data_IF_354637073539
#
_entry.id   IF_354637073539
#
_cell.length_a   1.000
_cell.length_b   1.000
_cell.length_c   1.000
_cell.angle_alpha   90.00
_cell.angle_beta   90.00
_cell.angle_gamma   90.00
#
_symmetry.space_group_name_H-M   'P 1'
#
loop_
_entity.id
_entity.type
_entity.pdbx_description
1 polymer ?
#
# COMPACT_ATOMS: atom_id res chain seq x y z
N UNK A 1 -3.06 -16.45 36.58
CA UNK A 1 -4.18 -17.66 35.66
C UNK A 1 -4.54 -16.38 35.25
N UNK A 2 -5.17 -16.48 33.86
CA UNK A 2 -5.11 -15.28 33.19
C UNK A 2 -4.94 -13.80 32.49
N UNK A 3 -3.55 -13.94 31.81
CA UNK A 3 -3.46 -13.27 30.84
C UNK A 3 -2.49 -13.45 29.97
N UNK A 4 -2.96 -13.78 28.86
CA UNK A 4 -2.46 -14.41 26.95
C UNK A 4 -3.48 -13.84 26.53
N UNK A 5 -2.76 -13.44 25.07
CA UNK A 5 -3.74 -13.15 23.98
C UNK A 5 -3.90 -11.90 23.15
N UNK A 6 -3.03 -11.05 23.07
CA UNK A 6 -3.24 -10.08 22.03
C UNK A 6 -1.23 -10.21 21.46
N UNK A 7 -1.09 -11.05 20.59
CA UNK A 7 0.51 -11.03 19.55
C UNK A 7 -0.21 -11.63 18.30
N UNK A 8 -0.81 -11.37 17.41
CA UNK A 8 -0.18 -11.99 15.88
C UNK A 8 -0.65 -11.03 15.05
N UNK A 9 0.18 -10.67 14.14
CA UNK A 9 0.15 -10.49 12.77
C UNK A 9 1.31 -10.48 12.48
N UNK A 10 2.32 -11.21 12.44
CA UNK A 10 3.72 -10.90 11.58
C UNK A 10 3.50 -11.94 10.49
N UNK A 11 3.61 -12.14 9.25
CA UNK A 11 3.99 -13.04 8.07
C UNK A 11 4.93 -13.57 8.19
N UNK A 12 5.70 -14.60 8.61
CA UNK A 12 6.85 -14.87 8.46
C UNK A 12 7.35 -15.49 6.58
N UNK A 13 8.32 -14.95 6.63
CA UNK A 13 8.56 -14.93 5.27
C UNK A 13 10.29 -15.58 5.59
N UNK A 14 11.03 -16.59 5.99
CA UNK A 14 12.12 -16.71 6.20
C UNK A 14 12.33 -18.24 5.09
N UNK A 15 13.51 -18.22 4.06
CA UNK A 15 14.45 -19.16 4.68
C UNK A 15 14.48 -20.37 3.31
N UNK A 16 14.92 -20.50 2.26
CA UNK A 16 15.40 -21.48 2.02
C UNK A 16 16.71 -20.96 0.41
N UNK A 17 17.30 -20.40 1.32
CA UNK A 17 19.08 -20.17 0.24
C UNK A 17 19.41 -21.87 0.22
N UNK A 18 20.01 -21.95 -0.88
CA UNK A 18 21.26 -22.64 -1.43
C UNK A 18 20.66 -23.96 -2.79
N UNK A 19 21.32 -23.22 -3.74
CA UNK A 19 22.08 -24.19 -4.32
C UNK A 19 22.32 -22.98 -6.05
N UNK A 20 23.39 -22.01 -5.89
CA UNK A 20 24.02 -21.45 -6.63
C UNK A 20 24.33 -22.80 -7.38
N UNK A 21 24.44 -23.14 -8.91
CA UNK A 21 24.89 -23.83 -10.00
C UNK A 21 25.79 -22.43 -10.76
N UNK A 22 26.93 -21.91 -10.65
CA UNK A 22 27.49 -21.10 -11.37
C UNK A 22 27.83 -21.67 -12.79
N UNK A 23 27.28 -21.04 -13.78
CA UNK A 23 27.87 -20.85 -15.41
C UNK A 23 27.81 -19.83 -15.75
N UNK A 24 29.13 -19.62 -15.73
CA UNK A 24 29.76 -18.36 -16.54
C UNK A 24 29.17 -18.26 -17.89
N UNK A 25 29.11 -16.78 -18.05
CA UNK A 25 28.80 -16.58 -19.37
C UNK A 25 30.08 -15.79 -20.02
N UNK A 26 30.52 -15.72 -21.19
CA UNK A 26 31.20 -15.22 -22.29
C UNK A 26 31.11 -13.78 -22.94
N UNK A 27 31.98 -13.13 -22.30
CA UNK A 27 32.42 -11.26 -22.55
C UNK A 27 32.48 -11.20 -24.45
N UNK A 28 30.65 -10.33 -24.71
CA UNK A 28 30.76 -9.65 -26.59
C UNK A 28 31.41 -9.12 -26.28
N UNK A 29 32.88 -8.91 -27.02
CA UNK A 29 33.27 -7.19 -27.38
C UNK A 29 32.25 -6.94 -28.58
N UNK A 30 32.18 -5.64 -27.64
CA UNK A 30 31.38 -4.68 -29.01
C UNK A 30 32.29 -4.04 -29.85
N UNK A 31 32.21 -4.22 -31.29
CA UNK A 31 33.01 -3.34 -32.34
C UNK A 31 32.04 -2.21 -32.78
N UNK A 32 33.17 -1.24 -32.83
CA UNK A 32 32.92 0.08 -33.07
C UNK A 32 32.84 0.26 -34.40
N UNK A 33 31.37 0.46 -35.41
CA UNK A 33 31.26 1.01 -36.76
C UNK A 33 30.90 2.38 -36.18
N UNK A 34 31.59 3.38 -37.31
CA UNK A 34 31.33 4.99 -37.28
C UNK A 34 29.98 4.76 -38.42
N UNK A 35 29.08 6.28 -38.10
CA UNK A 35 28.27 6.08 -38.70
C UNK A 35 27.78 8.05 -38.53
N UNK A 36 28.22 8.94 -39.26
CA UNK A 36 28.37 10.34 -39.56
C UNK A 36 27.06 10.84 -39.92
N UNK A 37 25.80 11.05 -39.22
CA UNK A 37 25.06 12.52 -39.85
C UNK A 37 23.86 12.06 -39.06
N UNK A 38 24.45 13.64 -38.33
CA UNK A 38 22.39 14.41 -37.71
C UNK A 38 21.43 13.30 -37.19
N UNK A 39 21.79 13.24 -35.99
CA UNK A 39 20.49 12.80 -35.16
C UNK A 39 20.64 13.40 -33.37
N UNK A 40 21.52 14.48 -33.37
CA UNK A 40 22.18 15.37 -32.06
C UNK A 40 20.67 15.49 -30.92
N UNK A 41 19.80 16.04 -31.68
CA UNK A 41 18.86 16.52 -30.76
C UNK A 41 17.95 15.64 -30.33
N UNK A 42 17.43 14.31 -31.36
CA UNK A 42 16.80 13.77 -30.45
C UNK A 42 17.19 12.36 -29.46
N UNK A 43 18.36 12.05 -29.55
CA UNK A 43 19.77 11.31 -29.26
C UNK A 43 19.83 11.84 -27.71
N UNK A 44 19.61 13.64 -27.93
CA UNK A 44 20.34 13.92 -26.43
C UNK A 44 18.87 14.15 -25.22
N UNK A 45 17.80 14.20 -25.49
CA UNK A 45 16.77 14.37 -25.17
C UNK A 45 16.32 12.37 -24.36
N UNK A 46 16.96 11.98 -25.14
CA UNK A 46 16.45 10.63 -25.24
C UNK A 46 17.99 10.04 -24.00
N UNK A 47 19.16 10.32 -24.21
CA UNK A 47 20.05 9.83 -23.06
C UNK A 47 20.18 10.49 -21.87
N UNK A 48 19.23 11.93 -21.70
CA UNK A 48 19.27 12.59 -20.66
C UNK A 48 18.16 11.98 -19.81
N UNK A 49 16.95 11.62 -20.68
CA UNK A 49 15.56 11.25 -19.98
C UNK A 49 16.17 9.58 -19.31
N UNK A 50 16.82 8.98 -20.28
CA UNK A 50 17.51 7.58 -19.52
C UNK A 50 18.37 7.59 -18.59
N UNK A 51 19.69 8.71 -18.42
CA UNK A 51 20.25 8.94 -17.15
C UNK A 51 19.46 9.21 -16.13
N UNK A 52 18.21 10.09 -16.24
CA UNK A 52 17.44 10.51 -15.11
C UNK A 52 16.43 9.38 -14.25
N UNK A 53 16.76 8.03 -15.65
CA UNK A 53 15.69 6.66 -15.22
C UNK A 53 16.45 5.89 -14.56
N UNK A 54 18.37 5.43 -14.79
CA UNK A 54 18.83 5.16 -13.87
C UNK A 54 19.04 5.52 -12.51
N UNK A 55 18.71 6.63 -12.21
CA UNK A 55 19.05 7.04 -11.35
C UNK A 55 18.07 7.01 -10.00
N UNK A 56 16.30 6.56 -10.82
CA UNK A 56 15.15 6.72 -9.94
C UNK A 56 15.76 5.32 -8.78
N UNK A 57 15.66 5.69 -7.43
CA UNK A 57 15.83 4.45 -6.94
C UNK A 57 14.45 3.21 -6.34
N UNK A 58 13.36 3.86 -7.20
CA UNK A 58 12.68 2.69 -7.31
C UNK A 58 12.49 2.04 -8.97
N UNK A 59 12.84 2.43 -9.79
CA UNK A 59 13.40 1.60 -11.10
C UNK A 59 14.82 0.49 -10.66
N UNK A 60 15.57 1.41 -9.75
CA UNK A 60 16.85 0.67 -9.41
C UNK A 60 16.81 -1.08 -9.35
N UNK A 61 17.80 -1.71 -9.66
CA UNK A 61 18.08 -3.74 -9.38
C UNK A 61 17.77 -3.76 -8.31
N UNK A 62 17.12 -5.09 -7.88
CA UNK A 62 16.41 -5.59 -6.47
C UNK A 62 17.55 -5.18 -5.56
N UNK A 63 17.99 -4.74 -5.19
CA UNK A 63 18.36 -4.94 -3.96
C UNK A 63 17.56 -5.74 -2.76
N UNK A 64 18.34 -6.50 -1.37
CA UNK A 64 17.73 -7.19 -0.60
C UNK A 64 16.93 -6.09 0.36
N UNK A 65 17.42 -5.03 0.38
CA UNK A 65 16.34 -3.80 1.01
C UNK A 65 15.87 -2.56 0.21
N UNK A 66 14.68 -2.11 0.34
CA UNK A 66 14.24 -0.32 -0.36
C UNK A 66 15.23 0.26 -0.12
N UNK A 67 15.56 1.24 -0.81
CA UNK A 67 16.98 2.16 -0.12
C UNK A 67 15.86 3.72 0.20
N UNK A 68 15.56 3.32 1.33
CA UNK A 68 14.84 4.44 1.60
C UNK A 68 15.19 5.84 1.69
N UNK A 69 16.22 5.94 1.75
CA UNK A 69 17.25 7.28 2.04
C UNK A 69 17.35 7.86 1.48
N UNK A 70 17.05 7.29 -0.16
CA UNK A 70 16.86 7.75 -1.62
C UNK A 70 15.54 8.35 -2.17
N UNK A 71 14.83 7.70 -0.77
CA UNK A 71 13.38 7.53 -2.49
C UNK A 71 12.88 9.12 -1.72
N UNK A 72 12.75 9.85 -2.69
CA UNK A 72 12.47 11.51 -2.74
C UNK A 72 10.46 11.19 -3.22
N UNK A 73 9.96 12.41 -2.92
CA UNK A 73 8.60 12.68 -4.08
C UNK A 73 8.63 12.39 -5.38
N UNK A 74 9.69 13.62 -5.32
CA UNK A 74 9.75 13.46 -7.18
C UNK A 74 9.84 12.00 -8.19
N UNK A 75 10.59 10.89 -7.35
CA UNK A 75 10.90 9.76 -7.45
C UNK A 75 9.51 8.97 -7.82
N UNK A 76 8.84 9.44 -6.91
CA UNK A 76 7.54 8.64 -7.21
C UNK A 76 6.36 8.30 -8.43
N UNK A 77 5.68 9.37 -9.19
CA UNK A 77 5.03 9.35 -9.96
C UNK A 77 6.42 8.68 -11.25
N UNK A 78 6.95 9.25 -11.93
CA UNK A 78 7.89 8.80 -13.14
C UNK A 78 7.92 7.30 -12.62
N UNK A 79 8.67 6.39 -11.44
CA UNK A 79 8.78 5.39 -11.28
C UNK A 79 7.57 4.00 -11.65
N UNK A 80 6.76 4.64 -10.96
CA UNK A 80 5.29 3.76 -10.80
C UNK A 80 4.95 4.11 -12.39
N UNK A 81 4.74 4.65 -13.05
CA UNK A 81 4.26 5.01 -14.67
C UNK A 81 5.17 4.22 -15.18
N UNK A 82 6.18 4.06 -15.51
CA UNK A 82 7.85 3.12 -16.03
C UNK A 82 7.82 1.57 -15.89
N UNK A 83 7.04 1.30 -13.87
CA UNK A 83 6.75 -0.07 -13.78
C UNK A 83 4.97 -0.44 -14.29
N UNK A 84 4.25 0.52 -13.91
CA UNK A 84 3.20 -0.06 -14.50
C UNK A 84 2.92 -0.33 -16.39
N UNK A 85 4.61 0.59 -16.89
CA UNK A 85 3.84 0.43 -18.09
C UNK A 85 4.40 -1.38 -18.79
N UNK A 86 5.71 -1.28 -18.20
CA UNK A 86 6.32 -2.66 -18.38
C UNK A 86 4.99 -3.65 -17.33
N UNK A 87 4.51 -3.87 -16.32
CA UNK A 87 3.88 -4.22 -16.18
C UNK A 87 2.74 -4.88 -16.62
N UNK A 88 2.08 -3.77 -17.13
CA UNK A 88 0.89 -3.96 -18.38
C UNK A 88 1.51 -5.00 -19.63
N UNK A 89 2.64 -4.37 -20.43
CA UNK A 89 2.99 -5.15 -21.26
C UNK A 89 3.30 -6.67 -21.00
N UNK A 90 3.98 -6.84 -19.61
CA UNK A 90 3.87 -8.73 -19.19
C UNK A 90 2.50 -8.89 -18.75
N UNK A 91 2.05 -8.60 -18.61
CA UNK A 91 0.63 -8.99 -18.21
C UNK A 91 0.04 -9.58 -19.63
N UNK A 92 -0.26 -8.87 -20.84
CA UNK A 92 -0.62 -8.50 -21.75
C UNK A 92 -0.20 -9.73 -22.21
N UNK A 93 1.14 -10.25 -22.86
CA UNK A 93 2.24 -11.37 -22.81
C UNK A 93 1.45 -12.62 -22.15
N UNK A 94 1.70 -12.59 -20.85
CA UNK A 94 0.78 -14.06 -20.24
C UNK A 94 -0.71 -14.23 -20.57
N UNK A 95 -1.25 -13.06 -20.85
CA UNK A 95 -3.07 -13.44 -21.28
C UNK A 95 -2.79 -13.86 -22.74
N UNK A 96 -1.90 -13.46 -23.31
CA UNK A 96 -2.05 -14.38 -24.62
C UNK A 96 -1.45 -15.52 -24.46
N UNK A 97 -0.35 -15.95 -23.98
CA UNK A 97 0.20 -16.95 -23.73
C UNK A 97 -0.72 -18.34 -23.06
N UNK A 98 -1.66 -17.17 -21.88
CA UNK A 98 -2.64 -18.73 -21.24
C UNK A 98 -3.76 -18.85 -22.39
N UNK A 99 -4.35 -17.60 -23.05
CA UNK A 99 -5.46 -17.83 -24.30
C UNK A 99 -5.45 -18.75 -25.22
N UNK A 100 -3.75 -19.12 -25.85
CA UNK A 100 -2.94 -19.41 -26.82
C UNK A 100 -3.11 -21.18 -26.37
N UNK A 101 -2.29 -21.19 -24.92
CA UNK A 101 -2.41 -22.63 -24.57
C UNK A 101 -3.90 -23.23 -24.44
N UNK A 102 -4.68 -22.28 -24.00
CA UNK A 102 -5.91 -23.54 -23.78
C UNK A 102 -6.98 -22.90 -24.66
N UNK A 103 -6.63 -22.70 -25.74
CA UNK A 103 -7.42 -22.34 -27.68
C UNK A 103 -6.74 -23.92 -27.77
N UNK A 104 -5.64 -24.50 -27.45
CA UNK A 104 -5.17 -25.72 -27.70
C UNK A 104 -5.21 -26.76 -27.33
N UNK A 105 -6.07 -26.85 -26.20
CA UNK A 105 -6.71 -27.94 -25.33
C UNK A 105 -5.45 -28.06 -24.30
N UNK A 106 -4.57 -27.31 -23.94
CA UNK A 106 -3.29 -27.25 -23.27
C UNK A 106 -3.93 -26.86 -21.80
N UNK A 107 -3.83 -27.87 -21.06
CA UNK A 107 -4.42 -27.03 -19.18
C UNK A 107 -2.77 -26.52 -18.69
N UNK A 108 -2.51 -24.70 -18.39
CA UNK A 108 -1.40 -23.76 -17.74
C UNK A 108 -1.10 -24.50 -16.89
N UNK A 109 0.41 -24.84 -16.55
CA UNK A 109 0.77 -24.80 -15.02
C UNK A 109 0.45 -23.87 -14.05
N UNK A 110 0.88 -24.77 -12.69
CA UNK A 110 1.19 -23.48 -11.71
C UNK A 110 1.45 -22.71 -11.78
N UNK A 111 3.22 -22.68 -12.42
CA UNK A 111 4.27 -21.84 -12.66
C UNK A 111 4.35 -20.78 -13.46
N UNK A 112 2.90 -21.09 -14.57
CA UNK A 112 2.65 -20.52 -15.65
C UNK A 112 1.71 -19.34 -15.49
N UNK A 113 1.02 -19.82 -14.00
CA UNK A 113 -0.18 -18.98 -13.66
C UNK A 113 0.36 -17.90 -12.69
N UNK A 114 0.96 -18.96 -11.27
CA UNK A 114 1.62 -17.93 -10.17
C UNK A 114 2.72 -16.67 -10.34
N UNK A 115 3.73 -18.00 -11.21
CA UNK A 115 4.89 -17.14 -10.71
C UNK A 115 5.39 -16.25 -11.76
N UNK A 116 4.48 -15.99 -12.37
CA UNK A 116 4.20 -15.19 -13.79
C UNK A 116 3.69 -14.00 -13.44
N UNK A 117 2.65 -14.30 -12.76
CA UNK A 117 1.52 -13.34 -12.38
C UNK A 117 2.43 -12.65 -11.15
N UNK A 118 2.91 -13.54 -10.26
CA UNK A 118 3.63 -12.82 -8.90
C UNK A 118 4.75 -12.06 -9.56
N UNK A 119 5.27 -12.67 -10.43
CA UNK A 119 6.55 -11.31 -11.05
C UNK A 119 6.13 -10.31 -11.63
N UNK A 120 4.88 -10.35 -12.42
CA UNK A 120 4.47 -9.21 -13.10
C UNK A 120 3.69 -8.04 -11.76
N UNK A 121 3.22 -8.80 -11.08
CA UNK A 121 2.74 -8.14 -9.39
C UNK A 121 3.57 -6.68 -9.47
N UNK A 122 4.82 -7.71 -8.91
CA UNK A 122 6.18 -7.04 -7.90
C UNK A 122 6.71 -6.17 -8.38
N UNK A 123 6.72 -6.19 -9.60
CA UNK A 123 7.32 -4.79 -10.20
C UNK A 123 6.21 -3.21 -10.06
N UNK A 124 5.32 -3.87 -9.40
CA UNK A 124 4.57 -2.79 -8.74
C UNK A 124 4.19 -2.85 -7.46
N UNK A 125 4.04 -3.55 -6.85
CA UNK A 125 3.78 -3.86 -5.41
C UNK A 125 5.34 -3.77 -4.26
N UNK A 126 6.11 -3.95 -4.93
CA UNK A 126 7.79 -3.73 -4.36
C UNK A 126 7.84 -2.10 -4.15
N UNK A 127 8.37 -1.97 -5.30
CA UNK A 127 8.00 -0.06 -4.92
C UNK A 127 7.05 0.85 -4.63
N UNK A 128 5.81 0.44 -4.55
CA UNK A 128 4.66 1.08 -4.16
C UNK A 128 4.68 0.86 -2.23
N UNK A 129 4.83 -0.24 -1.89
CA UNK A 129 5.39 -0.64 -0.35
C UNK A 129 5.88 0.62 -0.17
N UNK A 130 7.37 0.34 -0.09
CA UNK A 130 7.88 1.48 -0.10
C UNK A 130 7.69 3.31 -0.28
N UNK A 131 6.81 3.49 -0.91
CA UNK A 131 6.59 4.47 -1.12
C UNK A 131 5.43 4.68 0.46
N UNK A 132 4.18 3.84 0.09
CA UNK A 132 3.53 3.83 1.31
C UNK A 132 4.16 3.63 2.94
N UNK A 133 5.25 2.90 2.54
CA UNK A 133 6.30 2.81 4.38
C UNK A 133 6.54 4.22 4.60
N UNK A 134 7.03 4.87 3.24
CA UNK A 134 7.77 6.31 4.33
C UNK A 134 6.45 7.30 4.08
N UNK A 135 5.47 6.89 3.60
CA UNK A 135 3.89 7.76 3.73
C UNK A 135 3.94 7.30 4.96
N UNK A 136 3.46 6.78 5.43
CA UNK A 136 3.40 6.38 7.19
C UNK A 136 3.92 6.74 7.98
N UNK A 137 5.55 7.12 7.47
CA UNK A 137 6.22 6.99 8.73
C UNK A 137 7.30 8.06 8.87
N UNK A 138 6.91 8.69 7.14
CA UNK A 138 7.59 10.06 6.91
C UNK A 138 7.07 10.48 6.74
N UNK A 139 6.09 11.46 6.72
CA UNK A 139 4.88 11.86 5.85
C UNK A 139 5.61 13.55 5.89
N UNK A 140 5.16 14.10 4.71
CA UNK A 140 5.11 15.18 4.08
C UNK A 140 4.47 15.78 3.12
N UNK A 141 4.18 16.68 3.14
CA UNK A 141 2.89 17.11 1.75
C UNK A 141 3.31 16.95 0.46
N UNK A 142 4.57 16.80 -0.13
CA UNK A 142 5.17 16.64 -1.14
C UNK A 142 4.65 15.14 -1.91
N UNK A 143 5.41 14.40 -0.64
CA UNK A 143 4.88 12.99 -0.72
C UNK A 143 3.55 12.70 -1.03
N UNK A 144 2.53 13.16 -0.03
CA UNK A 144 1.43 12.93 -0.02
C UNK A 144 0.71 13.70 -1.10
N UNK A 145 0.78 14.35 -2.10
CA UNK A 145 0.95 15.13 -3.31
C UNK A 145 1.69 13.87 -4.81
N UNK A 146 2.48 13.44 -4.46
CA UNK A 146 2.90 12.42 -5.06
C UNK A 146 1.96 10.84 -5.06
N UNK A 147 1.33 10.48 -3.97
CA UNK A 147 0.57 9.42 -4.02
C UNK A 147 -0.44 9.16 -4.23
N UNK A 148 -1.33 10.73 -3.92
CA UNK A 148 -2.64 11.00 -4.66
C UNK A 148 -2.38 11.41 -6.16
N UNK A 149 -1.81 11.88 -6.77
CA UNK A 149 -1.74 11.62 -7.95
C UNK A 149 -1.26 9.74 -8.62
N UNK A 150 -0.27 8.81 -8.13
CA UNK A 150 -0.13 8.04 -8.68
C UNK A 150 -1.40 6.39 -8.04
N UNK A 151 -1.93 6.53 -6.96
CA UNK A 151 -2.81 5.58 -6.39
C UNK A 151 -3.86 5.47 -7.06
N UNK A 152 -4.52 6.74 -8.13
CA UNK A 152 -5.73 5.85 -9.14
C UNK A 152 -5.16 4.87 -10.13
N UNK A 153 -3.86 5.13 -10.44
CA UNK A 153 -3.00 4.38 -11.40
C UNK A 153 -2.59 2.55 -11.15
N UNK A 154 -2.07 2.74 -9.88
CA UNK A 154 -1.99 1.14 -9.17
C UNK A 154 -3.12 0.47 -9.02
N UNK A 155 -4.03 1.18 -8.51
CA UNK A 155 -5.19 0.60 -8.20
C UNK A 155 -6.09 0.39 -9.49
N UNK A 156 -6.09 0.52 -10.78
CA UNK A 156 -6.52 0.38 -11.83
C UNK A 156 -5.74 -0.76 -12.56
N UNK A 157 -4.77 -0.64 -12.12
CA UNK A 157 -3.72 -2.04 -12.65
C UNK A 157 -4.13 -3.20 -11.84
N UNK A 158 -4.01 -2.75 -10.34
CA UNK A 158 -4.29 -4.03 -9.96
C UNK A 158 -5.69 -4.58 -9.88
N UNK A 159 -6.90 -3.79 -10.14
CA UNK A 159 -7.74 -3.88 -10.52
C UNK A 159 -8.43 -5.01 -11.77
N UNK A 160 -7.14 -5.01 -12.72
CA UNK A 160 -6.80 -5.18 -14.08
C UNK A 160 -6.50 -6.51 -13.96
N UNK A 161 -5.42 -6.74 -12.90
CA UNK A 161 -4.37 -8.10 -12.71
C UNK A 161 -5.47 -9.03 -11.82
N UNK A 162 -6.36 -8.67 -11.30
CA UNK A 162 -7.56 -8.90 -10.40
C UNK A 162 -8.54 -10.13 -12.15
N UNK A 163 -8.90 -8.87 -12.19
CA UNK A 163 -10.17 -8.98 -13.51
C UNK A 163 -9.89 -9.70 -14.99
N UNK A 164 -8.59 -10.22 -14.94
CA UNK A 164 -8.00 -10.91 -15.97
C UNK A 164 -8.42 -11.81 -16.20
N UNK A 165 -9.32 -12.37 -17.70
CA UNK A 165 -10.11 -13.56 -17.71
C UNK A 165 -9.43 -14.49 -18.34
N UNK A 166 -8.06 -14.10 -19.07
CA UNK A 166 -7.53 -15.33 -19.31
C UNK A 166 -6.43 -16.16 -18.06
N UNK A 167 -5.92 -15.70 -16.62
CA UNK A 167 -5.98 -16.04 -15.69
C UNK A 167 -6.74 -16.42 -15.28
N UNK A 168 -8.08 -15.79 -14.92
CA UNK A 168 -9.46 -16.87 -14.08
C UNK A 168 -9.69 -18.07 -14.87
N UNK A 169 -9.70 -18.15 -16.05
CA UNK A 169 -9.73 -19.08 -17.19
C UNK A 169 -8.55 -20.68 -16.97
N UNK A 170 -7.21 -19.72 -16.55
CA UNK A 170 -6.26 -20.53 -16.86
C UNK A 170 -6.57 -21.46 -15.13
N UNK A 171 -6.53 -21.00 -14.34
CA UNK A 171 -7.10 -21.20 -13.19
C UNK A 171 -7.93 -22.00 -12.86
N UNK A 172 -9.17 -21.81 -13.72
CA UNK A 172 -10.34 -22.74 -13.80
C UNK A 172 -9.71 -23.96 -14.17
N UNK A 173 -8.94 -24.19 -15.40
CA UNK A 173 -8.40 -24.84 -15.95
C UNK A 173 -7.68 -26.23 -15.18
N UNK A 174 -6.97 -25.42 -14.84
CA UNK A 174 -6.12 -26.18 -13.97
C UNK A 174 -6.52 -27.24 -12.44
N UNK A 175 -7.40 -26.18 -12.44
CA UNK A 175 -8.94 -26.76 -10.90
C UNK A 175 -9.62 -28.49 -11.59
N UNK A 176 -9.78 -28.10 -13.10
CA UNK A 176 -10.70 -28.95 -13.76
C UNK A 176 -9.89 -30.24 -14.63
N UNK A 177 -8.66 -30.08 -14.75
CA UNK A 177 -7.64 -30.82 -15.12
C UNK A 177 -7.38 -31.88 -13.47
N UNK A 178 -7.79 -33.01 -13.46
CA UNK A 178 -7.61 -34.39 -12.19
C UNK A 178 -6.25 -34.67 -11.91
N UNK A 179 -5.41 -34.46 -13.08
CA UNK A 179 -4.01 -35.04 -13.22
C UNK A 179 -3.10 -33.76 -12.53
N UNK A 180 -3.43 -32.79 -13.53
CA UNK A 180 -2.49 -31.56 -12.86
C UNK A 180 -3.12 -31.20 -11.54
N UNK A 181 -3.78 -31.42 -11.16
CA UNK A 181 -4.93 -30.72 -10.13
C UNK A 181 -4.11 -31.89 -8.52
N UNK A 182 -3.91 -32.73 -8.85
CA UNK A 182 -3.35 -33.74 -7.70
C UNK A 182 -2.22 -33.81 -7.52
N UNK A 183 -1.46 -33.45 -8.53
CA UNK A 183 0.04 -33.49 -8.77
C UNK A 183 0.22 -32.15 -7.86
N UNK A 184 -0.65 -30.94 -7.77
CA UNK A 184 0.11 -29.90 -7.07
C UNK A 184 0.35 -30.30 -5.90
N UNK A 185 1.24 -29.51 -4.56
CA UNK A 185 1.01 -29.39 -3.51
C UNK A 185 -0.14 -28.77 -2.42
N UNK A 186 -0.41 -29.00 -1.18
CA UNK A 186 -1.64 -28.95 -0.58
C UNK A 186 -1.54 -26.92 -0.78
N UNK A 187 -0.09 -26.30 -0.30
CA UNK A 187 -0.01 -24.80 -0.50
C UNK A 187 -0.68 -24.44 -2.29
N UNK A 188 0.24 -25.02 -3.28
CA UNK A 188 -0.73 -24.92 -4.66
C UNK A 188 -1.93 -24.34 -4.75
N UNK A 189 -2.69 -26.17 -4.42
CA UNK A 189 -3.94 -25.78 -4.16
C UNK A 189 -4.70 -24.85 -3.89
N UNK A 190 -4.14 -24.22 -2.66
CA UNK A 190 -4.60 -23.07 -1.81
C UNK A 190 -4.93 -22.53 -2.63
N UNK A 191 -3.56 -21.74 -2.82
CA UNK A 191 -3.43 -20.51 -3.84
C UNK A 191 -4.09 -20.72 -4.85
N UNK A 192 -4.05 -21.57 -5.83
CA UNK A 192 -4.84 -21.74 -6.68
C UNK A 192 -6.54 -21.56 -6.75
N UNK A 193 -7.45 -21.81 -5.24
CA UNK A 193 -8.32 -21.13 -4.56
C UNK A 193 -8.58 -20.07 -4.30
N UNK A 194 -7.36 -19.75 -3.78
CA UNK A 194 -7.98 -18.33 -3.23
C UNK A 194 -7.50 -16.73 -4.64
N UNK A 195 -7.12 -17.95 -5.75
CA UNK A 195 -7.10 -16.64 -6.87
C UNK A 195 -8.35 -16.93 -7.64
N UNK A 196 -8.78 -17.66 -7.78
CA UNK A 196 -10.37 -18.04 -8.64
C UNK A 196 -11.49 -17.22 -7.28
N UNK A 197 -11.15 -17.50 -6.18
CA UNK A 197 -11.94 -16.68 -5.47
C UNK A 197 -11.69 -14.84 -5.13
N UNK A 198 -10.68 -14.60 -5.57
CA UNK A 198 -10.33 -13.29 -5.64
C UNK A 198 -10.79 -12.56 -6.98
N UNK A 199 -10.42 -12.99 -8.16
CA UNK A 199 -11.55 -12.98 -9.41
C UNK A 199 -12.55 -12.53 -9.33
N UNK A 200 -13.27 -13.68 -8.74
CA UNK A 200 -14.97 -13.56 -8.58
C UNK A 200 -15.13 -12.49 -7.65
N UNK A 201 -14.47 -12.23 -6.85
CA UNK A 201 -14.80 -11.14 -5.72
C UNK A 201 -14.18 -9.97 -6.06
N UNK A 202 -13.41 -10.21 -7.18
CA UNK A 202 -13.16 -8.32 -8.19
C UNK A 202 -13.89 -8.37 -9.21
N UNK A 203 -15.36 -8.84 -9.55
CA UNK A 203 -16.20 -8.80 -10.11
C UNK A 203 -15.53 -8.87 -11.82
N UNK A 204 -15.03 -10.67 -11.95
CA UNK A 204 -14.58 -10.95 -13.21
C UNK A 204 -15.54 -11.46 -13.72
N UNK A 205 -16.98 -12.13 -13.09
CA UNK A 205 -18.24 -12.03 -13.54
C UNK A 205 -19.29 -11.30 -14.28
N UNK A 206 -19.14 -9.86 -14.08
CA UNK A 206 -19.85 -8.97 -13.98
C UNK A 206 -19.28 -8.61 -15.52
N UNK A 207 -20.27 -7.97 -16.24
CA UNK A 207 -20.12 -7.29 -17.97
C UNK A 207 -21.11 -6.10 -18.34
N UNK A 208 -20.52 -5.60 -19.10
CA UNK A 208 -20.86 -4.54 -19.38
C UNK A 208 -21.57 -3.40 -18.40
N UNK A 209 -22.19 -2.45 -17.94
CA UNK A 209 -22.51 -1.49 -17.29
C UNK A 209 -22.01 -1.79 -16.14
N UNK A 210 -22.14 -2.88 -15.06
CA UNK A 210 -22.26 -3.35 -13.88
C UNK A 210 -20.59 -3.56 -13.95
N UNK A 211 -19.89 -3.93 -14.68
CA UNK A 211 -18.11 -4.00 -14.70
C UNK A 211 -17.90 -2.19 -14.26
N UNK A 212 -18.46 -2.02 -15.34
CA UNK A 212 -17.72 -0.40 -15.44
C UNK A 212 -18.14 0.50 -14.19
N UNK A 213 -19.44 0.35 -13.62
CA UNK A 213 -19.99 0.66 -12.25
C UNK A 213 -18.95 0.25 -11.09
N UNK A 214 -18.49 -1.00 -10.91
CA UNK A 214 -17.96 -2.07 -10.50
C UNK A 214 -16.60 -1.45 -10.05
N UNK A 215 -15.47 -0.87 -11.05
CA UNK A 215 -14.88 -0.15 -11.34
C UNK A 215 -14.46 1.08 -10.66
N UNK A 216 -15.30 1.74 -11.19
CA UNK A 216 -15.88 3.19 -10.60
C UNK A 216 -15.65 3.46 -8.75
N UNK A 217 -16.33 2.44 -8.22
CA UNK A 217 -16.57 2.01 -7.11
C UNK A 217 -15.25 1.98 -6.69
N UNK A 218 -14.68 1.15 -7.10
CA UNK A 218 -13.52 0.70 -6.43
C UNK A 218 -12.15 1.61 -6.11
N UNK A 219 -12.12 2.99 -7.27
CA UNK A 219 -11.49 3.65 -7.57
C UNK A 219 -12.25 4.93 -6.82
N UNK A 220 -13.27 5.03 -6.32
CA UNK A 220 -13.60 6.10 -5.43
C UNK A 220 -13.49 5.75 -3.95
N UNK A 221 -13.89 4.20 -3.71
CA UNK A 221 -13.21 4.01 -2.66
C UNK A 221 -12.00 4.08 -1.62
N UNK A 222 -11.08 3.69 -3.03
CA UNK A 222 -10.18 4.36 -2.51
C UNK A 222 -9.20 5.70 -2.29
N UNK A 223 -9.98 6.35 -3.13
CA UNK A 223 -10.03 7.81 -3.04
C UNK A 223 -10.08 8.12 -1.37
N UNK A 224 -11.82 7.68 -1.26
CA UNK A 224 -12.31 8.07 0.12
C UNK A 224 -11.27 7.76 1.67
N UNK A 225 -10.69 6.23 1.23
CA UNK A 225 -9.93 5.75 1.95
C UNK A 225 -8.43 6.44 2.68
N UNK A 226 -7.94 6.76 1.56
CA UNK A 226 -6.85 8.16 1.36
C UNK A 226 -7.30 9.08 1.92
N UNK A 227 -8.17 9.93 1.85
CA UNK A 227 -8.80 11.21 2.12
C UNK A 227 -9.47 11.01 3.66
N UNK A 228 -9.72 9.52 4.02
CA UNK A 228 -9.90 9.39 5.76
C UNK A 228 -8.88 9.72 6.33
N UNK A 229 -7.79 8.31 6.12
CA UNK A 229 -6.57 8.51 6.93
C UNK A 229 -5.97 9.83 6.77
N UNK A 230 -6.24 10.82 5.62
CA UNK A 230 -4.78 12.28 5.70
C UNK A 230 -5.45 12.97 6.65
N UNK A 231 -7.16 12.51 7.06
CA UNK A 231 -8.12 13.28 7.61
C UNK A 231 -8.18 13.25 9.46
N UNK A 232 -7.62 12.27 9.43
CA UNK A 232 -6.96 11.53 11.28
C UNK A 232 -5.94 12.48 11.65
N UNK A 233 -4.89 11.71 9.91
CA UNK A 233 -3.27 12.52 10.55
C UNK A 233 -3.67 14.15 10.82
N UNK A 234 -3.80 14.50 10.10
CA UNK A 234 -4.19 16.17 9.99
C UNK A 234 -4.96 16.88 11.46
N UNK A 235 -5.77 16.37 11.90
CA UNK A 235 -6.67 16.48 13.07
C UNK A 235 -5.86 16.11 14.28
N UNK A 236 -5.08 15.12 13.86
CA UNK A 236 -4.61 14.68 15.47
C UNK A 236 -3.05 15.80 15.14
N UNK A 237 -2.04 16.17 14.27
CA UNK A 237 -1.27 17.13 14.24
C UNK A 237 -1.78 18.25 14.55
N UNK A 238 -3.21 18.93 14.50
CA UNK A 238 -4.15 19.77 14.46
C UNK A 238 -4.16 20.54 16.03
N UNK A 239 -4.28 19.21 16.77
CA UNK A 239 -4.36 19.54 18.24
C UNK A 239 -3.12 19.78 19.24
N UNK A 240 -2.76 20.64 19.99
CA UNK A 240 -1.79 20.91 20.28
C UNK A 240 -1.65 21.92 21.58
N UNK A 241 -1.33 21.54 23.33
CA UNK A 241 -1.68 21.77 24.30
C UNK A 241 -0.59 21.87 24.72
N UNK A 242 -0.31 23.41 25.36
CA UNK A 242 0.97 23.77 26.16
C UNK A 242 0.50 24.21 27.39
N UNK A 243 1.11 23.02 28.06
CA UNK A 243 1.38 23.22 30.00
C UNK A 243 2.45 23.90 30.43
N UNK A 244 2.10 25.20 31.34
CA UNK A 244 3.15 25.39 31.46
C UNK A 244 3.02 25.66 33.38
N UNK A 245 1.93 25.51 33.86
CA UNK A 245 2.32 25.04 35.64
C UNK A 245 2.67 23.69 35.29
N UNK A 246 3.37 23.30 36.40
CA UNK A 246 3.59 21.88 36.94
C UNK A 246 2.88 21.16 37.41
N UNK A 247 1.64 22.17 38.34
CA UNK A 247 0.52 21.40 39.08
C UNK A 247 -0.44 20.87 38.11
N UNK A 248 -0.31 21.31 36.80
CA UNK A 248 -1.20 20.70 35.73
C UNK A 248 -0.76 19.51 35.16
N UNK A 249 0.13 18.84 35.50
CA UNK A 249 1.21 17.98 35.29
C UNK A 249 1.26 16.93 35.60
N UNK A 250 1.05 16.74 37.56
CA UNK A 250 0.53 15.95 38.28
C UNK A 250 0.22 14.92 38.19
N UNK A 251 0.50 13.84 38.71
CA UNK A 251 0.60 12.35 38.42
C UNK A 251 1.42 11.92 36.95
N UNK A 252 1.78 12.81 36.07
CA UNK A 252 1.90 11.96 34.55
C UNK A 252 3.57 11.79 34.78
N UNK A 253 3.40 10.26 34.45
CA UNK A 253 5.30 9.79 34.23
C UNK A 253 6.06 10.05 33.42
N UNK A 254 6.94 10.70 34.39
CA UNK A 254 8.44 11.36 33.88
C UNK A 254 8.89 10.59 32.03
N UNK A 255 8.95 9.72 32.04
CA UNK A 255 8.67 9.31 30.57
C UNK A 255 7.79 10.23 29.44
N UNK A 256 6.59 10.47 29.85
CA UNK A 256 5.74 10.58 29.27
C UNK A 256 5.96 12.57 29.45
N UNK A 257 6.24 13.07 30.56
CA UNK A 257 7.03 14.40 30.80
C UNK A 257 8.04 14.75 29.43
N UNK A 258 9.10 13.89 29.42
CA UNK A 258 9.85 14.13 28.52
C UNK A 258 9.60 13.84 27.45
N UNK A 259 8.63 13.25 26.59
CA UNK A 259 8.21 12.75 25.55
C UNK A 259 7.56 14.37 25.25
N UNK A 260 6.35 15.11 25.88
CA UNK A 260 6.27 16.44 25.58
C UNK A 260 7.02 17.52 26.22
N UNK A 261 7.25 17.43 26.75
CA UNK A 261 9.04 18.80 26.47
C UNK A 261 9.59 18.15 25.55
N UNK A 262 9.96 16.76 24.72
CA UNK A 262 10.71 16.80 23.71
C UNK A 262 9.91 17.48 22.41
N UNK A 263 8.08 16.86 22.84
CA UNK A 263 7.60 17.80 21.57
C UNK A 263 7.44 19.23 21.96
N UNK A 264 7.16 20.04 22.89
CA UNK A 264 7.39 21.31 22.87
C UNK A 264 9.07 22.06 22.17
N UNK A 265 10.40 21.45 22.58
CA UNK A 265 11.38 21.77 21.69
C UNK A 265 11.44 22.00 20.40
N UNK A 266 10.88 20.51 19.48
CA UNK A 266 10.30 20.55 18.14
C UNK A 266 9.40 21.63 17.62
N UNK A 267 8.62 22.10 18.69
CA UNK A 267 7.91 23.56 18.32
C UNK A 267 8.15 24.71 18.90
N UNK A 268 9.24 24.61 19.41
CA UNK A 268 10.31 25.89 18.84
C UNK A 268 10.66 26.65 20.44
N UNK A 269 10.25 25.68 21.69
CA UNK A 269 10.15 25.55 23.05
C UNK A 269 11.57 25.54 23.49
N UNK A 270 12.81 25.95 22.80
CA UNK A 270 14.25 25.11 23.37
C UNK A 270 14.26 24.91 24.75
N UNK A 271 13.76 25.78 25.81
CA UNK A 271 14.53 25.59 26.82
C UNK A 271 13.40 24.33 27.73
N UNK A 272 12.52 23.72 27.21
CA UNK A 272 11.38 23.05 27.74
C UNK A 272 12.60 21.34 28.04
N UNK A 273 12.04 21.43 29.18
CA UNK A 273 12.76 19.96 29.90
C UNK A 273 11.67 19.12 30.36
N UNK A 274 11.64 17.73 31.10
CA UNK A 274 10.55 16.99 31.48
C UNK A 274 10.33 17.34 33.08
N UNK A 275 11.48 18.16 33.41
CA UNK A 275 11.14 18.52 34.96
C UNK A 275 10.24 19.84 35.11
N UNK A 276 10.94 20.94 34.03
CA UNK A 276 10.29 22.32 34.34
C UNK A 276 9.61 22.98 33.29
N UNK A 277 9.26 21.60 32.20
CA UNK A 277 8.24 22.16 31.21
C UNK A 277 8.92 23.11 29.67
N UNK A 278 8.25 24.13 29.51
CA UNK A 278 6.89 24.05 29.17
C UNK A 278 6.48 22.51 28.22
N UNK A 279 5.30 21.77 28.93
CA UNK A 279 4.99 20.55 27.99
C UNK A 279 3.96 20.42 26.74
N UNK A 280 4.31 20.23 25.61
CA UNK A 280 3.34 19.83 24.71
C UNK A 280 2.95 18.24 24.86
N UNK A 281 1.30 18.65 24.98
CA UNK A 281 0.49 17.22 24.68
C UNK A 281 0.13 17.59 23.71
N UNK A 282 -0.20 16.36 22.57
CA UNK A 282 -0.65 15.73 21.66
C UNK A 282 -1.76 14.96 21.59
N UNK A 283 -2.50 14.57 19.85
CA UNK A 283 -3.25 12.97 20.28
C UNK A 283 -2.49 11.62 19.48
N UNK A 284 -1.13 12.32 19.54
CA UNK A 284 -0.60 10.94 19.86
C UNK A 284 -0.91 9.50 20.97
N UNK A 285 -1.14 8.44 20.43
CA UNK A 285 -1.62 7.78 21.57
C UNK A 285 -1.34 7.33 23.04
N UNK A 286 0.07 7.55 23.07
CA UNK A 286 0.93 7.30 23.58
C UNK A 286 0.77 8.70 24.93
N UNK A 287 0.75 9.62 23.86
CA UNK A 287 0.19 11.33 24.85
C UNK A 287 -0.79 10.93 25.81
N UNK A 288 -1.95 10.73 24.80
CA UNK A 288 -3.38 10.81 25.23
C UNK A 288 -3.51 9.56 26.15
N UNK A 289 -2.78 8.54 26.26
CA UNK A 289 -2.87 7.31 27.43
C UNK A 289 -2.46 7.83 28.21
N UNK A 290 -1.24 8.31 28.30
CA UNK A 290 -0.54 8.77 29.74
C UNK A 290 -0.93 9.95 30.45
N UNK A 291 -2.08 10.78 29.84
CA UNK A 291 -3.11 11.63 30.45
C UNK A 291 -3.83 10.88 31.23
N UNK A 292 -4.56 10.28 30.57
CA UNK A 292 -5.77 9.62 30.52
C UNK A 292 -5.34 8.99 31.58
N UNK A 293 -4.74 7.59 32.41
CA UNK A 293 -4.11 7.19 32.58
C UNK A 293 -3.80 8.12 34.40
N UNK A 294 -2.82 8.49 34.12
CA UNK A 294 -1.77 9.24 35.11
C UNK A 294 -2.16 10.40 35.64
N UNK A 295 -2.68 11.48 34.80
CA UNK A 295 -2.79 12.62 35.33
C UNK A 295 -3.81 13.02 36.40
N UNK A 296 -3.66 13.86 37.68
CA UNK A 296 -4.38 13.86 38.53
C UNK A 296 -5.19 14.86 37.98
N UNK A 297 -5.37 15.94 37.77
CA UNK A 297 -5.84 16.99 36.87
C UNK A 297 -6.88 16.34 36.02
N UNK A 298 -8.19 16.16 36.86
CA UNK A 298 -9.29 15.81 35.87
C UNK A 298 -10.09 16.94 34.79
N UNK A 299 -9.78 18.08 34.78
CA UNK A 299 -10.02 18.90 33.74
C UNK A 299 -8.67 18.75 32.19
N UNK A 300 -7.53 18.47 32.99
CA UNK A 300 -6.78 18.19 31.91
C UNK A 300 -7.42 16.73 30.89
N UNK A 301 -7.42 15.35 31.81
CA UNK A 301 -8.53 14.41 31.33
C UNK A 301 -9.41 14.32 30.48
N UNK A 302 -10.09 15.48 30.87
CA UNK A 302 -11.23 15.38 29.75
C UNK A 302 -10.92 16.34 28.85
N UNK A 303 -10.23 17.31 28.58
CA UNK A 303 -9.64 18.11 27.81
C UNK A 303 -9.29 17.09 26.42
N UNK A 304 -8.50 16.11 26.97
CA UNK A 304 -7.50 15.46 26.30
C UNK A 304 -8.58 14.20 25.57
N UNK A 305 -9.78 13.99 26.68
CA UNK A 305 -10.82 12.67 26.47
C UNK A 305 -11.30 13.47 24.94
N UNK A 306 -12.06 14.89 25.29
CA UNK A 306 -12.74 15.28 24.16
C UNK A 306 -12.06 15.53 22.65
N UNK A 307 -10.78 15.91 22.60
CA UNK A 307 -10.47 16.41 21.71
C UNK A 307 -9.47 15.07 21.06
N UNK A 308 -9.62 13.83 21.53
CA UNK A 308 -9.59 12.82 21.10
C UNK A 308 -10.64 12.03 20.41
N UNK A 309 -11.84 12.24 20.98
CA UNK A 309 -13.38 11.45 20.42
C UNK A 309 -13.58 11.78 19.64
N UNK A 310 -13.45 13.28 19.51
CA UNK A 310 -13.78 14.35 18.19
C UNK A 310 -13.37 14.56 17.23
N UNK A 311 -11.82 13.72 17.11
CA UNK A 311 -10.88 13.56 16.28
C UNK A 311 -11.54 13.20 14.82
N UNK A 312 -11.18 14.35 14.05
CA UNK A 312 -11.99 14.25 12.82
C UNK A 312 -13.32 14.62 12.41
N UNK A 313 -13.77 14.73 13.27
CA UNK A 313 -15.68 14.60 13.60
C UNK A 313 -16.12 16.05 14.01
N UNK A 314 -15.32 17.54 13.92
CA UNK A 314 -15.52 18.74 14.06
C UNK A 314 -16.19 18.96 12.55
N UNK A 315 -16.96 20.07 12.36
CA UNK A 315 -18.02 20.37 11.47
C UNK A 315 -16.80 21.77 10.84
N UNK A 316 -15.64 21.01 10.85
CA UNK A 316 -14.59 22.03 9.47
C UNK A 316 -13.83 20.75 8.24
N UNK A 317 -12.76 21.68 7.72
CA UNK A 317 -12.58 20.99 6.26
C UNK A 317 -12.26 19.30 6.88
N UNK A 318 -11.73 18.72 7.61
CA UNK A 318 -11.55 17.44 7.94
C UNK A 318 -12.23 16.83 8.65
N UNK A 319 -13.68 16.37 8.44
CA UNK A 319 -15.19 15.68 9.06
C UNK A 319 -15.15 14.24 7.80
N UNK A 320 -14.59 13.39 8.38
CA UNK A 320 -15.31 12.13 8.20
C UNK A 320 -16.09 11.72 8.12
N UNK A 321 -17.47 11.88 8.83
CA UNK A 321 -18.78 11.72 8.90
C UNK A 321 -19.32 11.70 7.21
N UNK A 322 -19.17 12.61 6.54
CA UNK A 322 -19.77 12.27 5.26
C UNK A 322 -19.08 11.20 4.34
N UNK A 323 -17.70 11.33 4.72
CA UNK A 323 -16.34 10.48 3.93
C UNK A 323 -17.23 9.05 4.50
N UNK A 324 -17.42 8.54 5.79
CA UNK A 324 -18.00 6.98 6.44
C UNK A 324 -19.43 6.91 5.76
N UNK A 325 -20.01 8.17 5.69
CA UNK A 325 -21.67 7.48 4.96
C UNK A 325 -21.39 6.89 3.11
N UNK A 326 -20.63 7.62 2.52
CA UNK A 326 -20.03 7.65 1.08
C UNK A 326 -19.52 6.18 1.46
N UNK A 327 -18.29 5.78 2.13
CA UNK A 327 -17.75 4.40 1.98
C UNK A 327 -18.96 3.03 1.80
N UNK A 328 -19.90 3.91 3.58
CA UNK A 328 -20.97 2.74 3.70
C UNK A 328 -21.73 2.07 2.20
N UNK A 329 -21.96 3.45 1.16
CA UNK A 329 -23.19 3.31 0.53
C UNK A 329 -22.59 2.36 -1.01
N UNK A 330 -21.23 3.04 -1.03
CA UNK A 330 -20.48 2.34 -2.22
C UNK A 330 -20.13 0.88 -1.74
N UNK A 331 -19.98 0.95 -0.56
CA UNK A 331 -19.39 -0.97 0.11
C UNK A 331 -20.45 -1.89 -0.27
N UNK A 332 -22.07 -0.98 0.05
CA UNK A 332 -23.59 -1.52 -0.26
C UNK A 332 -23.34 -1.67 -1.66
N UNK A 333 -23.47 -1.05 -2.35
CA UNK A 333 -23.53 -1.22 -4.28
C UNK A 333 -22.45 -2.12 -4.49
N UNK A 334 -21.59 -1.88 -3.93
CA UNK A 334 -20.45 -3.42 -4.27
C UNK A 334 -20.80 -4.16 -4.21
N UNK A 335 -21.25 -4.95 -2.91
CA UNK A 335 -21.95 -6.15 -2.84
C UNK A 335 -23.17 -6.49 -3.39
N UNK A 336 -24.19 -5.47 -3.79
CA UNK A 336 -24.98 -6.31 -4.44
C UNK A 336 -24.75 -6.73 -5.87
N UNK A 337 -23.96 -5.77 -6.27
CA UNK A 337 -22.97 -5.96 -7.80
C UNK A 337 -22.69 -7.52 -7.78
N UNK A 338 -22.23 -7.97 -6.79
CA UNK A 338 -21.66 -9.47 -6.80
C UNK A 338 -22.47 -9.93 -6.33
N UNK A 339 -23.94 -10.19 -5.91
CA UNK A 339 -25.07 -10.43 -5.66
C UNK A 339 -25.09 -11.24 -4.03
N UNK A 340 -24.40 -10.09 -3.17
CA UNK A 340 -24.25 -10.70 -2.15
C UNK A 340 -25.50 -9.26 -1.16
N UNK A 341 -25.93 -9.65 0.05
CA UNK A 341 -27.61 -8.84 0.36
C UNK A 341 -26.24 -8.31 1.52
N UNK A 342 -24.79 -7.84 1.66
CA UNK A 342 -24.17 -7.00 2.62
C UNK A 342 -22.87 -7.07 2.25
N UNK A 343 -21.97 -6.13 2.75
CA UNK A 343 -20.77 -6.16 2.99
C UNK A 343 -20.07 -7.22 3.73
N UNK A 344 -20.58 -7.28 4.77
CA UNK A 344 -20.26 -8.12 5.67
C UNK A 344 -20.09 -9.48 5.27
N UNK A 345 -20.82 -10.03 4.28
CA UNK A 345 -20.82 -11.18 3.40
C UNK A 345 -19.76 -11.39 2.64
N UNK A 346 -19.41 -10.13 2.12
CA UNK A 346 -18.35 -10.42 0.97
C UNK A 346 -16.86 -10.28 1.75
N UNK A 347 -17.05 -9.77 3.22
CA UNK A 347 -15.70 -9.89 3.82
C UNK A 347 -15.65 -11.33 4.90
N UNK A 348 -16.76 -11.88 4.91
CA UNK A 348 -16.70 -13.34 6.01
C UNK A 348 -16.44 -14.08 4.67
N UNK A 349 -16.72 -14.37 3.18
CA UNK A 349 -16.26 -15.13 2.07
C UNK A 349 -14.83 -15.32 1.93
N UNK A 350 -13.56 -14.27 2.18
CA UNK A 350 -12.84 -14.37 2.85
C UNK A 350 -12.03 -15.20 3.48
N UNK A 351 -12.85 -15.47 5.25
CA UNK A 351 -12.14 -15.91 5.89
C UNK A 351 -12.33 -17.28 5.80
#
# INVERSE_FOLDING_TARGET
>A
MLLRHLHSFASPARSLARHVNTVARPRVLCAAAAITGSAAGAVSAACIAKQGQETNPLLAQPSLFPRYADICAEHVSPALEERLAVAEAALCQLEATITSKLQAGVTPSYGELNDEAERISELVSAPWSAVNHLKSVKDEESLRKAVQATQPKVVRFSTRMSQSAALYRGWCALRADKEAWTALSGTQRRVAELEIRTAELAGIGLEGAAKVRFNEIAEELAALSTSFGNNVLDATKAFSLTLTDKSAVAGLPESALAQMAATARRKGQAEATAADGPWVVTLDGSCVMAVLRSADDAKLRETVYRAHVTKASEFDSKDNAPIISSILALRRERAALLGFESHAEVSLAKK
#
